data_IF_931748427755
#
_entry.id   IF_931748427755
#
_cell.length_a   1.000
_cell.length_b   1.000
_cell.length_c   1.000
_cell.angle_alpha   90.00
_cell.angle_beta   90.00
_cell.angle_gamma   90.00
#
_symmetry.space_group_name_H-M   'P 1'
#
loop_
_entity.id
_entity.type
_entity.pdbx_description
1 polymer ?
#
# COMPACT_ATOMS: atom_id res chain seq x y z
N UNK A 1 -4.96 -0.70 -2.12
CA UNK A 1 -6.40 -1.17 -2.03
C UNK A 1 -6.32 -2.58 -3.18
N UNK A 2 -7.65 -3.26 -2.33
CA UNK A 2 -7.25 -4.67 -3.12
C UNK A 2 -8.61 -4.43 -4.08
N UNK A 3 -8.98 -5.30 -4.85
CA UNK A 3 -10.05 -5.40 -5.90
C UNK A 3 -10.28 -7.11 -5.29
N UNK A 4 -11.82 -7.71 -5.09
CA UNK A 4 -12.48 -8.70 -5.02
C UNK A 4 -12.85 -9.08 -6.28
N UNK A 5 -13.45 -10.31 -6.09
CA UNK A 5 -13.65 -11.21 -7.59
C UNK A 5 -14.97 -10.32 -8.56
N UNK A 6 -15.95 -9.68 -7.71
CA UNK A 6 -16.81 -8.98 -8.42
C UNK A 6 -16.84 -7.54 -8.75
N UNK A 7 -15.11 -7.15 -8.79
CA UNK A 7 -14.70 -5.43 -9.19
C UNK A 7 -14.37 -4.59 -8.00
N UNK A 8 -14.95 -4.82 -6.72
CA UNK A 8 -15.39 -3.66 -6.16
C UNK A 8 -14.05 -3.33 -5.26
N UNK A 9 -13.68 -2.31 -5.24
CA UNK A 9 -12.01 -1.66 -5.15
C UNK A 9 -12.25 -1.74 -3.13
N UNK A 10 -11.88 -2.01 -2.24
CA UNK A 10 -11.26 -1.45 -1.07
C UNK A 10 -9.70 -0.77 -0.74
N UNK A 11 -10.24 0.56 0.08
CA UNK A 11 -8.64 1.09 0.57
C UNK A 11 -7.98 -0.02 1.77
N UNK A 12 -6.84 0.10 1.33
CA UNK A 12 -5.90 -0.57 2.44
C UNK A 12 -4.56 0.03 2.27
N UNK A 13 -4.62 1.02 2.32
CA UNK A 13 -3.59 2.38 2.13
C UNK A 13 -2.54 2.22 3.26
N UNK A 14 -3.35 1.48 4.43
CA UNK A 14 -2.51 1.41 5.75
C UNK A 14 -2.46 -0.38 5.74
N UNK A 15 -1.37 -0.66 6.30
CA UNK A 15 -1.05 -2.23 6.01
C UNK A 15 -0.66 -2.31 7.58
N UNK A 16 -1.61 -3.31 8.45
CA UNK A 16 -1.19 -3.55 9.99
C UNK A 16 -0.36 -4.55 10.06
N UNK A 17 -0.91 -5.46 9.15
CA UNK A 17 0.09 -7.02 8.44
C UNK A 17 0.69 -7.52 7.27
N UNK A 18 1.41 -8.15 7.45
CA UNK A 18 2.00 -8.65 5.55
C UNK A 18 0.73 -9.08 5.37
N UNK A 19 0.39 -8.41 3.90
CA UNK A 19 -0.71 -9.94 3.47
C UNK A 19 -0.17 -11.27 2.86
N UNK A 20 -1.25 -12.23 3.20
CA UNK A 20 -0.41 -13.67 2.91
C UNK A 20 -0.73 -13.91 1.02
N UNK A 21 -1.51 -13.01 0.38
CA UNK A 21 -1.66 -12.92 -1.24
C UNK A 21 -1.46 -11.49 -1.54
N UNK A 22 -0.57 -11.37 -2.10
CA UNK A 22 -0.63 -9.93 -3.38
C UNK A 22 -1.20 -9.49 -4.42
N UNK A 23 -1.67 -10.77 -5.44
CA UNK A 23 -2.37 -10.98 -6.68
C UNK A 23 -3.40 -9.90 -6.76
N UNK A 24 -4.10 -9.59 -5.50
CA UNK A 24 -5.41 -9.18 -5.86
C UNK A 24 -5.17 -7.32 -5.24
N UNK A 25 -3.68 -7.22 -5.10
CA UNK A 25 -3.13 -5.46 -4.58
C UNK A 25 -2.94 -5.09 -5.82
N UNK A 26 -3.01 -3.58 -5.69
CA UNK A 26 -2.70 -2.50 -6.55
C UNK A 26 -2.15 -1.85 -5.73
N UNK A 27 -0.99 -0.87 -5.89
CA UNK A 27 -1.03 0.72 -5.53
C UNK A 27 -1.85 1.95 -6.64
N UNK A 28 -2.53 2.56 -6.54
CA UNK A 28 -3.07 3.61 -6.79
C UNK A 28 -2.31 5.01 -6.87
N UNK A 29 -1.55 5.37 -7.79
CA UNK A 29 -0.96 6.19 -7.95
C UNK A 29 -1.95 7.67 -8.28
N UNK A 30 -1.99 8.87 -7.78
CA UNK A 30 -2.22 9.79 -8.47
C UNK A 30 -1.21 10.64 -9.03
N UNK A 31 -1.50 11.20 -10.20
CA UNK A 31 -0.27 12.08 -10.11
C UNK A 31 -0.94 13.52 -10.03
N UNK A 32 -0.15 14.97 -10.37
CA UNK A 32 -0.99 16.27 -9.76
C UNK A 32 -1.29 16.67 -10.52
N UNK A 33 -1.92 16.02 -11.97
CA UNK A 33 -3.11 16.27 -13.08
C UNK A 33 -3.89 15.50 -12.63
N UNK A 34 -4.21 14.52 -11.75
CA UNK A 34 -5.07 14.07 -11.11
C UNK A 34 -5.39 12.76 -12.10
N UNK A 35 -4.31 12.35 -13.03
CA UNK A 35 -4.13 11.19 -13.40
C UNK A 35 -4.24 10.16 -12.62
N UNK A 36 -4.72 8.83 -13.04
CA UNK A 36 -4.72 7.47 -12.11
C UNK A 36 -4.09 6.89 -12.68
N UNK A 37 -3.07 5.84 -11.97
CA UNK A 37 -2.50 4.79 -12.48
C UNK A 37 -2.40 3.59 -11.14
N UNK A 38 -2.71 2.35 -11.85
CA UNK A 38 -3.20 1.19 -11.25
C UNK A 38 -2.00 0.49 -11.35
N UNK A 39 -1.36 -0.18 -10.26
CA UNK A 39 0.07 -1.20 -10.29
C UNK A 39 0.12 -2.01 -9.61
N UNK A 40 0.22 -3.36 -10.19
CA UNK A 40 0.07 -4.90 -10.03
C UNK A 40 1.25 -4.74 -8.45
N UNK A 41 0.66 -5.23 -7.00
CA UNK A 41 2.16 -5.52 -6.54
C UNK A 41 2.82 -6.62 -6.83
N UNK A 42 3.46 -6.89 -7.07
CA UNK A 42 4.77 -8.16 -7.21
C UNK A 42 5.14 -8.29 -5.98
N UNK A 43 5.33 -7.35 -4.83
CA UNK A 43 6.06 -7.87 -3.72
C UNK A 43 5.75 -7.09 -2.90
N UNK A 44 5.60 -7.51 -1.13
CA UNK A 44 5.73 -6.96 0.32
C UNK A 44 7.15 -7.36 1.15
N UNK A 45 7.48 -6.57 2.13
CA UNK A 45 8.68 -6.89 2.34
C UNK A 45 8.33 -6.09 3.79
N UNK A 46 8.53 -6.79 4.66
CA UNK A 46 9.04 -5.77 6.09
C UNK A 46 10.54 -5.60 6.02
N UNK A 47 10.53 -4.29 6.38
CA UNK A 47 11.90 -3.94 6.39
C UNK A 47 12.38 -2.80 7.40
N UNK A 48 13.77 -2.68 8.03
CA UNK A 48 13.36 -1.82 8.72
C UNK A 48 14.44 -0.31 7.99
N UNK A 49 13.85 0.93 8.37
CA UNK A 49 14.74 1.43 7.76
C UNK A 49 14.49 3.47 8.19
N UNK A 50 15.55 4.01 9.01
CA UNK A 50 15.69 4.98 9.56
C UNK A 50 15.00 4.66 11.23
N UNK A 51 15.41 3.61 11.72
CA UNK A 51 14.54 3.09 13.16
C UNK A 51 13.30 2.90 12.73
N UNK A 52 12.37 2.90 11.76
CA UNK A 52 11.08 2.37 12.10
C UNK A 52 11.20 1.45 10.79
N UNK A 53 9.98 0.30 11.40
CA UNK A 53 9.64 -0.71 10.68
C UNK A 53 8.25 -0.82 9.58
N UNK A 54 9.08 -0.41 8.44
CA UNK A 54 8.16 -0.35 6.92
C UNK A 54 8.09 -1.05 6.48
N UNK A 55 6.90 -1.50 5.39
CA UNK A 55 6.53 -2.14 4.52
C UNK A 55 6.95 -1.73 3.14
N UNK A 56 7.90 -2.21 2.75
CA UNK A 56 8.47 -1.87 1.49
C UNK A 56 7.46 -2.70 0.12
N UNK A 57 6.85 -2.25 -0.19
CA UNK A 57 5.93 -2.67 -1.69
C UNK A 57 6.70 -2.22 -2.60
N UNK A 58 6.60 -3.66 -3.47
CA UNK A 58 7.49 -3.44 -4.92
C UNK A 58 6.13 -3.80 -5.87
N UNK A 59 6.20 -2.71 -6.85
CA UNK A 59 4.85 -3.36 -7.85
C UNK A 59 5.44 -2.36 -9.37
N UNK A 60 4.94 -3.24 -10.29
CA UNK A 60 5.04 -3.74 -11.83
C UNK A 60 3.58 -3.15 -12.43
N UNK A 61 4.26 -2.94 -13.76
CA UNK A 61 3.18 -2.56 -15.09
C UNK A 61 3.82 -2.83 -15.85
N UNK A 62 3.11 -3.68 -17.34
CA UNK A 62 3.87 -4.02 -18.34
C UNK A 62 4.51 -2.71 -19.40
N UNK A 63 3.93 -1.55 -18.93
CA UNK A 63 4.71 -0.23 -19.72
C UNK A 63 4.96 0.77 -18.98
N UNK A 64 5.53 0.35 -17.42
CA UNK A 64 6.46 1.14 -16.41
C UNK A 64 7.35 1.91 -16.15
N UNK A 65 7.33 3.01 -17.02
CA UNK A 65 8.45 3.79 -17.00
C UNK A 65 8.92 4.41 -16.10
N UNK A 66 9.48 4.41 -15.08
CA UNK A 66 10.16 5.54 -14.40
C UNK A 66 10.96 6.09 -14.37
N UNK A 67 11.68 7.44 -14.15
CA UNK A 67 12.96 7.74 -14.13
C UNK A 67 13.48 8.04 -12.73
N UNK A 68 14.70 7.72 -12.26
CA UNK A 68 15.08 7.91 -11.01
C UNK A 68 16.30 9.01 -11.21
N UNK A 69 16.74 9.59 -10.07
CA UNK A 69 17.60 10.68 -9.70
C UNK A 69 18.84 10.99 -10.60
N UNK A 70 19.11 9.71 -10.70
CA UNK A 70 20.68 9.69 -11.73
C UNK A 70 20.58 9.16 -13.04
N UNK A 71 18.85 9.65 -14.05
CA UNK A 71 18.51 9.69 -15.26
C UNK A 71 17.90 8.24 -15.61
N UNK A 72 18.62 7.00 -14.90
CA UNK A 72 17.89 5.69 -15.23
C UNK A 72 16.31 5.46 -15.06
N UNK A 73 16.13 4.31 -16.51
CA UNK A 73 14.67 3.78 -16.18
C UNK A 73 14.79 2.85 -15.36
N UNK A 74 13.54 2.73 -14.86
CA UNK A 74 13.32 1.58 -13.89
C UNK A 74 11.48 1.07 -14.52
N UNK A 75 11.71 -0.24 -14.52
CA UNK A 75 10.35 -1.08 -14.43
C UNK A 75 9.51 -0.83 -13.13
N UNK A 76 10.10 -1.14 -12.08
CA UNK A 76 9.51 -1.03 -10.82
C UNK A 76 9.40 0.30 -10.02
N UNK A 77 8.27 0.24 -9.52
CA UNK A 77 7.87 0.98 -8.32
C UNK A 77 8.10 0.85 -7.06
N UNK A 78 8.47 1.22 -6.15
CA UNK A 78 8.83 0.92 -4.76
C UNK A 78 8.33 1.88 -3.90
N UNK A 79 7.64 1.62 -3.00
CA UNK A 79 6.94 2.60 -2.05
C UNK A 79 6.98 1.91 -0.64
N UNK A 80 7.25 2.78 0.32
CA UNK A 80 7.53 2.67 1.42
C UNK A 80 5.89 2.71 2.58
N UNK A 81 5.42 1.95 3.10
CA UNK A 81 4.26 2.33 4.00
C UNK A 81 4.40 1.99 5.30
N UNK A 82 4.30 2.76 6.62
CA UNK A 82 4.44 2.89 7.65
C UNK A 82 3.56 1.37 8.20
N UNK A 83 4.23 0.73 9.16
CA UNK A 83 3.46 -0.21 9.85
C UNK A 83 2.47 0.16 10.68
N UNK A 84 1.31 0.56 10.70
CA UNK A 84 0.18 1.22 11.78
C UNK A 84 0.19 0.14 12.99
N UNK A 85 0.61 0.84 14.27
CA UNK A 85 0.36 0.30 15.33
C UNK A 85 -0.92 0.38 15.47
N UNK A 86 -1.76 -0.78 15.78
CA UNK A 86 -2.87 -0.67 16.21
C UNK A 86 -3.88 0.64 16.79
N UNK A 87 -3.92 1.90 15.99
CA UNK A 87 -5.10 2.99 16.98
C UNK A 87 -5.86 2.26 17.41
N UNK A 88 -5.90 1.97 19.00
CA UNK A 88 -6.46 1.38 20.04
C UNK A 88 -8.23 2.16 19.90
N UNK A 89 -8.66 1.41 18.67
CA UNK A 89 -10.20 1.79 18.47
C UNK A 89 -10.95 1.74 19.94
N UNK A 90 -10.93 2.87 21.10
CA UNK A 90 -11.68 3.21 22.03
C UNK A 90 -13.03 2.59 22.25
N UNK A 91 -13.23 1.76 22.02
CA UNK A 91 -15.10 2.07 22.34
C UNK A 91 -15.39 2.24 23.49
N UNK A 92 -16.07 3.29 23.88
CA UNK A 92 -16.63 4.06 24.87
C UNK A 92 -18.34 3.05 24.83
N UNK A 93 -18.02 2.00 25.59
CA UNK A 93 -18.89 1.55 25.66
C UNK A 93 -19.62 1.95 26.83
N UNK A 94 -21.51 2.72 26.28
CA UNK A 94 -21.91 3.08 27.01
C UNK A 94 -23.34 2.38 27.28
N UNK A 95 -22.90 1.95 28.80
CA UNK A 95 -23.89 0.43 29.66
C UNK A 95 -23.94 1.49 30.26
N UNK A 96 -25.51 2.33 30.19
CA UNK A 96 -26.54 2.89 31.43
C UNK A 96 -26.78 1.53 32.13
N UNK A 97 -26.76 1.51 32.96
CA UNK A 97 -27.10 0.68 34.44
C UNK A 97 -27.02 1.16 35.75
N UNK A 98 -27.46 2.03 36.39
CA UNK A 98 -27.99 1.46 37.72
C UNK A 98 -29.13 2.75 37.67
#
# INVERSE_FOLDING_TARGET
>A
MSVDADGNETDTSLLTEKPADVAPLYLRVTTHDNKITRLAVDKIEEVEKDGKTLYKVTAKAPDLIQRNADNTLNEEYVHYFEKQKHTKVMYIIALTTL
#
